data_IF_008498916481
#
_entry.id   IF_008498916481
#
_cell.length_a   1.000
_cell.length_b   1.000
_cell.length_c   1.000
_cell.angle_alpha   90.00
_cell.angle_beta   90.00
_cell.angle_gamma   90.00
#
_symmetry.space_group_name_H-M   'P 1'
#
loop_
_entity.id
_entity.type
_entity.pdbx_description
1 polymer ?
#
# COMPACT_ATOMS: atom_id res chain seq x y z
N UNK A 1 7.34 69.50 -9.45
CA UNK A 1 7.05 68.21 -10.49
C UNK A 1 7.66 66.75 -9.61
N UNK A 2 6.76 66.01 -9.52
CA UNK A 2 6.74 64.93 -8.47
C UNK A 2 5.91 63.90 -9.59
N UNK A 3 6.78 62.87 -10.06
CA UNK A 3 6.32 62.16 -11.27
C UNK A 3 5.70 61.02 -10.08
N UNK A 4 4.43 60.69 -10.60
CA UNK A 4 3.49 59.36 -9.98
C UNK A 4 3.80 57.65 -10.70
N UNK A 5 4.95 57.15 -10.14
CA UNK A 5 5.47 55.77 -10.68
C UNK A 5 4.34 55.22 -10.79
N UNK A 6 4.28 54.42 -12.29
CA UNK A 6 2.81 53.50 -12.51
C UNK A 6 2.89 52.26 -11.33
N UNK A 7 1.95 51.47 -10.96
CA UNK A 7 2.10 50.37 -10.24
C UNK A 7 1.81 49.18 -10.88
N UNK A 8 2.68 48.25 -11.28
CA UNK A 8 3.05 47.37 -12.38
C UNK A 8 1.86 45.85 -11.55
N UNK A 9 1.08 45.71 -12.51
CA UNK A 9 0.33 44.47 -12.09
C UNK A 9 1.63 43.02 -12.21
N UNK A 10 1.69 42.59 -11.34
CA UNK A 10 2.05 41.38 -10.89
C UNK A 10 1.60 40.34 -11.84
N UNK A 11 1.13 39.63 -13.08
CA UNK A 11 1.29 38.30 -13.62
C UNK A 11 1.15 37.42 -12.06
N UNK A 12 -0.15 36.63 -12.12
CA UNK A 12 -0.48 35.52 -11.06
C UNK A 12 0.48 34.67 -11.88
N UNK A 13 1.47 34.00 -11.15
CA UNK A 13 1.80 32.15 -11.28
C UNK A 13 0.94 31.34 -11.61
N UNK A 14 1.45 30.27 -12.06
CA UNK A 14 0.85 29.17 -12.80
C UNK A 14 0.12 28.96 -10.87
N UNK A 15 -1.52 28.42 -11.15
CA UNK A 15 -1.99 28.27 -10.09
C UNK A 15 -1.41 26.53 -9.79
N UNK A 16 -0.80 26.35 -8.73
CA UNK A 16 -0.14 25.18 -8.12
C UNK A 16 -1.46 24.41 -8.06
N UNK A 17 -0.69 23.04 -8.53
CA UNK A 17 -2.03 21.83 -8.70
C UNK A 17 -2.60 21.74 -7.67
N UNK A 18 -4.33 21.80 -7.39
CA UNK A 18 -5.14 21.56 -6.29
C UNK A 18 -4.09 20.31 -5.44
N UNK A 19 -3.95 20.48 -4.28
CA UNK A 19 -3.15 19.14 -3.24
C UNK A 19 -3.80 17.97 -3.65
N UNK A 20 -3.31 16.70 -3.98
CA UNK A 20 -3.31 15.62 -4.21
C UNK A 20 -4.20 15.11 -2.57
N UNK A 21 -5.32 14.33 -3.05
CA UNK A 21 -6.13 14.22 -1.63
C UNK A 21 -5.13 13.10 -1.06
N UNK A 22 -5.38 13.42 0.22
CA UNK A 22 -4.63 12.53 1.49
C UNK A 22 -4.97 10.62 1.29
N UNK A 23 -6.35 10.70 0.88
CA UNK A 23 -6.90 9.32 1.03
C UNK A 23 -7.44 9.16 -0.34
N UNK A 24 -7.24 8.86 -1.91
CA UNK A 24 -8.21 8.64 -2.72
C UNK A 24 -9.41 7.15 -2.79
N UNK A 25 -10.42 7.21 -2.56
CA UNK A 25 -11.27 6.40 -2.66
C UNK A 25 -11.48 5.75 -4.33
N UNK A 26 -11.55 4.67 -4.63
CA UNK A 26 -11.40 4.16 -6.17
C UNK A 26 -12.48 4.12 -6.51
N UNK A 27 -12.55 3.91 -7.41
CA UNK A 27 -14.37 3.19 -8.68
C UNK A 27 -14.08 1.48 -7.87
N UNK A 28 -13.12 0.84 -7.66
CA UNK A 28 -13.56 -0.21 -6.85
C UNK A 28 -14.02 -0.36 -5.90
N UNK A 29 -14.08 1.02 -4.89
CA UNK A 29 -14.55 0.95 -3.52
C UNK A 29 -16.13 0.90 -3.84
N UNK A 30 -16.72 1.79 -4.34
CA UNK A 30 -18.01 1.46 -4.92
C UNK A 30 -18.74 -0.14 -5.35
N UNK A 31 -17.58 -0.72 -5.80
CA UNK A 31 -18.37 -2.39 -6.51
C UNK A 31 -17.90 -3.06 -5.27
N UNK A 32 -16.98 -3.13 -4.69
CA UNK A 32 -16.33 -3.68 -3.72
C UNK A 32 -17.21 -4.79 -2.66
N UNK A 33 -18.51 -4.47 -2.78
CA UNK A 33 -19.04 -4.93 -1.72
C UNK A 33 -18.53 -4.56 -0.34
N UNK A 34 -18.78 -5.63 0.78
CA UNK A 34 -18.05 -6.05 1.61
C UNK A 34 -17.12 -6.64 1.71
N UNK A 35 -16.02 -5.71 1.68
CA UNK A 35 -14.06 -5.98 1.63
C UNK A 35 -13.80 -7.06 2.73
N UNK A 36 -13.04 -8.09 2.39
CA UNK A 36 -12.79 -9.42 3.86
C UNK A 36 -11.59 -9.45 4.11
N UNK A 37 -10.60 -9.12 3.07
CA UNK A 37 -8.85 -9.31 2.84
C UNK A 37 -8.65 -7.90 2.58
N UNK A 38 -8.05 -7.56 3.25
CA UNK A 38 -6.93 -6.03 2.86
C UNK A 38 -5.79 -6.38 2.96
N UNK A 39 -5.43 -6.27 0.99
CA UNK A 39 -3.87 -6.21 0.93
C UNK A 39 -3.24 -5.05 1.07
N UNK A 40 -2.62 -4.65 2.41
CA UNK A 40 -1.62 -3.61 2.27
C UNK A 40 -0.25 -3.58 1.40
N UNK A 41 -0.52 -2.39 -0.37
CA UNK A 41 0.43 -2.56 -1.48
C UNK A 41 1.36 -1.33 -0.88
N UNK A 42 2.47 -1.59 -1.42
CA UNK A 42 3.34 -0.46 -2.09
C UNK A 42 4.94 -0.83 -1.82
N UNK A 43 6.19 -0.32 -1.95
CA UNK A 43 7.06 -0.21 -2.08
C UNK A 43 7.91 -0.18 -0.72
N UNK A 44 8.92 -1.54 -0.85
CA UNK A 44 9.65 -1.46 0.59
C UNK A 44 9.90 -0.08 1.55
N UNK A 45 9.47 -0.09 2.74
CA UNK A 45 9.49 1.66 3.42
C UNK A 45 8.49 2.91 3.14
N UNK A 46 7.29 1.88 2.48
CA UNK A 46 6.55 2.85 2.28
C UNK A 46 5.59 2.64 3.85
N UNK A 47 5.42 1.73 4.69
CA UNK A 47 5.17 1.89 6.17
C UNK A 47 4.00 1.07 5.98
N UNK A 48 3.98 -0.11 5.10
CA UNK A 48 2.69 -1.51 4.85
C UNK A 48 2.48 -2.19 6.39
N UNK A 49 3.57 -2.59 7.20
CA UNK A 49 3.75 -3.21 7.90
C UNK A 49 3.25 -2.64 9.47
N UNK A 50 3.27 -1.09 9.67
CA UNK A 50 2.80 -0.10 10.05
C UNK A 50 1.28 0.22 10.84
N UNK A 51 1.12 0.53 8.98
CA UNK A 51 -0.36 0.78 8.70
C UNK A 51 -1.20 0.04 8.86
N UNK A 52 -0.87 -1.41 8.65
CA UNK A 52 -1.46 -2.46 8.48
C UNK A 52 -1.95 -3.22 10.13
N UNK A 53 -0.84 -3.58 10.76
CA UNK A 53 -0.62 -3.39 12.05
C UNK A 53 -1.99 -2.56 13.19
N UNK A 54 -2.04 -0.95 12.93
CA UNK A 54 -2.65 0.05 13.39
C UNK A 54 -4.02 0.06 12.53
N UNK A 55 -4.39 -1.11 11.47
CA UNK A 55 -5.51 -0.70 11.03
C UNK A 55 -6.03 -1.65 11.55
N UNK A 56 -5.22 -3.17 12.07
CA UNK A 56 -5.71 -4.28 12.13
C UNK A 56 -6.22 -3.98 13.00
N UNK A 57 -5.28 -3.78 14.36
CA UNK A 57 -5.99 -3.40 15.92
C UNK A 57 -7.66 -2.34 15.67
N UNK A 58 -7.74 -1.33 15.08
CA UNK A 58 -8.92 -0.58 15.10
C UNK A 58 -10.03 -1.37 14.28
N UNK A 59 -9.55 -2.28 13.65
CA UNK A 59 -10.75 -2.89 13.02
C UNK A 59 -11.28 -4.49 13.77
N UNK A 60 -10.58 -4.85 14.37
CA UNK A 60 -10.51 -6.05 15.31
C UNK A 60 -9.78 -7.11 14.16
N UNK A 61 -9.62 -6.83 13.60
CA UNK A 61 -9.07 -8.35 12.73
C UNK A 61 -7.38 -8.92 12.62
N UNK A 62 -7.02 -9.91 12.15
CA UNK A 62 -6.27 -10.48 12.36
C UNK A 62 -5.38 -9.68 11.50
N UNK A 63 -3.91 -10.27 11.30
CA UNK A 63 -2.98 -9.47 10.63
C UNK A 63 -2.17 -10.60 10.43
N UNK A 64 -1.35 -10.47 9.03
CA UNK A 64 -0.39 -11.29 8.41
C UNK A 64 0.77 -10.54 7.62
N UNK A 65 2.32 -10.66 7.85
CA UNK A 65 3.15 -10.19 7.60
C UNK A 65 3.84 -11.05 6.04
N UNK A 66 3.50 -10.53 5.32
CA UNK A 66 3.85 -11.39 4.03
C UNK A 66 5.09 -11.67 3.57
N UNK A 67 6.05 -10.75 4.42
CA UNK A 67 7.63 -10.93 4.36
C UNK A 67 7.69 -12.13 5.20
N UNK A 68 7.04 -12.83 5.95
CA UNK A 68 7.40 -13.63 6.87
C UNK A 68 6.98 -14.80 6.07
N UNK A 69 6.32 -14.85 4.58
CA UNK A 69 5.37 -16.13 4.24
C UNK A 69 6.78 -16.28 2.92
N UNK A 70 7.67 -15.71 2.69
CA UNK A 70 8.84 -16.29 1.61
C UNK A 70 9.49 -17.31 1.80
N UNK A 71 9.58 -18.45 0.85
CA UNK A 71 10.37 -19.26 1.09
C UNK A 71 11.93 -18.68 1.70
N UNK A 72 12.35 -20.29 2.00
CA UNK A 72 13.93 -20.00 2.78
C UNK A 72 14.75 -19.37 1.84
N UNK A 73 14.71 -19.96 0.40
CA UNK A 73 15.48 -19.55 -0.76
C UNK A 73 15.29 -18.07 -1.18
N UNK A 74 14.06 -17.35 -0.81
CA UNK A 74 13.67 -16.20 -1.35
C UNK A 74 14.40 -14.96 -0.18
N UNK A 75 14.53 -15.67 1.17
CA UNK A 75 15.06 -14.81 2.55
C UNK A 75 16.96 -14.77 1.67
N UNK A 76 17.04 -15.76 1.29
CA UNK A 76 18.71 -16.08 1.12
C UNK A 76 19.09 -15.54 -0.25
N UNK A 77 18.47 -15.42 -1.17
CA UNK A 77 18.51 -14.32 -2.10
C UNK A 77 18.90 -12.92 -1.94
N UNK A 78 17.61 -12.71 -1.02
CA UNK A 78 17.65 -11.08 -0.52
C UNK A 78 18.36 -10.91 0.31
N UNK A 79 19.00 -11.56 1.55
CA UNK A 79 19.95 -11.11 2.32
C UNK A 79 21.21 -11.36 1.59
N UNK A 80 21.49 -12.00 0.19
CA UNK A 80 22.75 -11.66 -0.21
C UNK A 80 22.57 -10.50 -1.33
N UNK A 81 21.66 -9.95 -1.21
CA UNK A 81 21.43 -8.67 -1.58
C UNK A 81 20.94 -9.19 -3.74
N UNK A 82 20.85 -9.98 -4.27
CA UNK A 82 20.40 -10.74 -5.03
C UNK A 82 18.60 -10.27 -5.10
N UNK A 83 18.16 -9.50 -6.49
CA UNK A 83 17.28 -9.29 -6.74
C UNK A 83 16.06 -10.72 -6.84
N UNK A 84 14.98 -10.90 -6.12
CA UNK A 84 14.26 -11.98 -6.76
C UNK A 84 13.83 -11.73 -8.38
N UNK A 85 13.50 -12.83 -9.18
CA UNK A 85 12.98 -12.75 -10.32
C UNK A 85 11.22 -13.38 -10.10
N UNK A 86 10.65 -13.11 -10.75
CA UNK A 86 8.78 -13.54 -11.50
C UNK A 86 8.62 -15.17 -10.59
N UNK A 87 9.89 -15.86 -11.61
CA UNK A 87 9.64 -17.48 -10.70
C UNK A 87 10.09 -17.40 -9.00
N UNK A 88 10.96 -16.78 -8.83
CA UNK A 88 11.15 -16.78 -6.96
C UNK A 88 10.24 -16.15 -6.33
N UNK A 89 9.33 -15.12 -7.27
CA UNK A 89 7.80 -14.78 -6.18
C UNK A 89 6.75 -15.71 -6.52
N UNK A 90 7.00 -16.25 -6.83
CA UNK A 90 4.87 -17.21 -7.43
C UNK A 90 5.18 -17.75 -6.51
N UNK A 91 5.95 -18.42 -5.89
CA UNK A 91 5.41 -19.66 -4.62
C UNK A 91 5.38 -18.63 -2.86
N UNK A 92 5.73 -17.34 -3.09
CA UNK A 92 5.46 -16.86 -2.16
C UNK A 92 3.97 -15.82 -2.34
N UNK A 93 3.70 -15.71 -3.75
CA UNK A 93 2.07 -15.02 -4.21
C UNK A 93 1.35 -15.92 -3.50
N UNK A 94 1.62 -17.35 -3.76
CA UNK A 94 0.89 -18.19 -3.87
C UNK A 94 0.38 -18.35 -2.24
N UNK A 95 1.59 -18.41 -1.39
CA UNK A 95 1.00 -18.19 0.22
C UNK A 95 0.28 -17.34 0.52
N UNK A 96 0.33 -16.04 -0.17
CA UNK A 96 -0.40 -14.66 0.20
C UNK A 96 -1.77 -15.05 0.01
N UNK A 97 -2.18 -15.54 -1.31
CA UNK A 97 -3.48 -16.01 -2.15
C UNK A 97 -4.26 -16.84 -1.11
N UNK A 98 -3.06 -18.00 -0.51
CA UNK A 98 -3.52 -19.23 0.05
C UNK A 98 -4.21 -18.49 1.51
N UNK A 99 -3.48 -17.50 2.06
CA UNK A 99 -3.89 -16.82 3.28
C UNK A 99 -5.35 -16.19 3.08
N UNK A 100 -5.75 -15.81 1.76
CA UNK A 100 -6.51 -14.80 1.66
C UNK A 100 -7.64 -15.89 1.56
N UNK A 101 -7.85 -16.89 0.69
CA UNK A 101 -8.57 -17.97 0.59
C UNK A 101 -9.35 -18.07 1.93
N UNK A 102 -8.27 -18.50 2.73
CA UNK A 102 -8.37 -19.36 4.45
C UNK A 102 -9.50 -18.64 4.72
N UNK A 103 -8.85 -16.96 4.85
CA UNK A 103 -9.80 -15.92 5.63
C UNK A 103 -11.12 -16.38 4.85
N UNK A 104 -11.94 -16.15 3.70
CA UNK A 104 -12.97 -16.14 2.93
C UNK A 104 -13.44 -17.49 2.97
N UNK A 105 -12.74 -18.65 3.27
CA UNK A 105 -13.61 -20.04 3.17
C UNK A 105 -14.01 -20.26 4.47
N UNK A 106 -13.42 -19.85 5.60
CA UNK A 106 -14.03 -20.13 6.86
C UNK A 106 -15.24 -18.61 7.45
N UNK A 107 -15.39 -17.55 6.29
CA UNK A 107 -16.08 -17.06 6.64
C UNK A 107 -15.66 -15.85 7.52
N UNK A 108 -14.36 -15.48 7.55
CA UNK A 108 -13.47 -14.80 8.75
C UNK A 108 -12.96 -13.40 7.33
N UNK A 109 -11.93 -12.88 7.80
CA UNK A 109 -11.89 -11.46 7.44
C UNK A 109 -9.92 -11.56 8.05
N UNK A 110 -8.91 -10.56 7.65
CA UNK A 110 -7.92 -10.48 7.48
C UNK A 110 -7.16 -9.27 6.65
N UNK A 111 -5.94 -8.76 7.18
CA UNK A 111 -5.05 -7.65 6.60
C UNK A 111 -3.83 -8.43 6.60
N UNK A 112 -3.37 -8.11 5.72
CA UNK A 112 -2.02 -9.05 4.91
C UNK A 112 -1.14 -7.62 4.34
N UNK A 113 -0.12 -7.49 4.59
CA UNK A 113 1.32 -6.61 4.20
C UNK A 113 1.92 -7.58 2.48
N UNK A 114 1.45 -6.62 1.65
CA UNK A 114 2.35 -7.50 0.80
C UNK A 114 3.10 -5.87 -0.25
N UNK A 115 3.94 -6.46 -1.11
CA UNK A 115 4.40 -5.39 -1.89
C UNK A 115 3.83 -4.93 -3.50
N UNK A 116 3.55 -6.22 -3.80
CA UNK A 116 2.40 -6.61 -4.62
C UNK A 116 2.66 -5.52 -6.43
N UNK A 117 3.56 -5.62 -6.20
CA UNK A 117 4.50 -4.17 -7.25
C UNK A 117 3.41 -4.78 -8.95
N UNK A 118 3.66 -5.55 -9.30
CA UNK A 118 2.92 -5.90 -10.27
C UNK A 118 1.40 -6.29 -10.74
N UNK A 119 0.77 -5.81 -11.70
CA UNK A 119 -0.45 -6.26 -11.75
C UNK A 119 -0.98 -7.93 -11.81
N UNK A 120 -0.31 -8.37 -12.62
CA UNK A 120 -0.15 -10.20 -12.25
C UNK A 120 0.18 -10.66 -11.29
N UNK A 121 1.09 -9.86 -10.48
CA UNK A 121 1.02 -10.59 -8.42
C UNK A 121 -0.52 -10.22 -7.54
N UNK A 122 -1.12 -8.78 -7.86
CA UNK A 122 -2.65 -8.68 -7.89
C UNK A 122 -3.35 -9.21 -8.23
N UNK A 123 -3.26 -9.96 -9.72
CA UNK A 123 -3.97 -10.47 -9.83
C UNK A 123 -4.32 -12.42 -9.27
N UNK A 124 -3.07 -12.45 -9.00
CA UNK A 124 -2.85 -14.01 -8.48
C UNK A 124 -3.15 -13.92 -7.03
N UNK A 125 -2.86 -13.03 -6.10
CA UNK A 125 -3.03 -12.45 -4.71
C UNK A 125 -4.72 -12.68 -4.85
N UNK A 126 -5.34 -12.03 -5.45
CA UNK A 126 -7.35 -12.02 -5.65
C UNK A 126 -7.70 -13.35 -6.07
N UNK A 127 -6.92 -14.07 -6.55
CA UNK A 127 -7.72 -15.35 -7.82
C UNK A 127 -8.73 -14.79 -8.28
N UNK A 128 -9.40 -13.48 -9.00
CA UNK A 128 -10.86 -13.11 -8.94
C UNK A 128 -11.55 -12.61 -8.40
N UNK A 129 -11.35 -12.50 -6.92
CA UNK A 129 -12.66 -12.56 -5.53
C UNK A 129 -12.48 -11.14 -5.46
N UNK A 130 -13.79 -10.81 -5.35
CA UNK A 130 -13.81 -8.92 -5.65
C UNK A 130 -13.75 -8.99 -3.95
N UNK A 131 -13.47 -9.75 -2.78
CA UNK A 131 -13.46 -9.37 -1.62
C UNK A 131 -12.05 -9.45 -0.95
N UNK A 132 -11.08 -9.50 -1.80
CA UNK A 132 -10.20 -9.49 -1.85
C UNK A 132 -9.33 -8.16 -2.34
N UNK A 133 -8.89 -7.61 -1.69
CA UNK A 133 -8.63 -5.76 -2.16
C UNK A 133 -7.58 -5.23 -1.57
N UNK A 134 -7.23 -4.05 -2.11
CA UNK A 134 -5.75 -3.89 -1.81
C UNK A 134 -5.98 -2.50 -1.42
N UNK A 135 -5.19 -1.75 -0.57
CA UNK A 135 -5.19 -0.35 0.03
C UNK A 135 -3.61 0.07 -0.38
N UNK A 136 -3.12 0.79 -1.18
CA UNK A 136 -1.93 1.14 -1.81
C UNK A 136 -1.43 2.62 -0.91
N UNK A 137 -0.45 2.21 -0.78
CA UNK A 137 0.54 3.58 0.15
C UNK A 137 1.33 4.02 -0.83
N UNK A 138 1.22 5.35 -1.82
CA UNK A 138 1.79 5.35 -2.61
C UNK A 138 3.03 6.75 -2.60
N UNK A 139 4.26 6.52 -2.99
CA UNK A 139 4.86 7.64 -2.65
C UNK A 139 6.11 7.67 -3.87
N UNK A 140 6.58 8.82 -3.89
CA UNK A 140 7.79 8.85 -5.13
C UNK A 140 8.92 8.53 -4.14
N UNK A 141 9.88 8.21 -4.98
CA UNK A 141 11.89 7.43 -4.03
C UNK A 141 12.12 8.81 -3.61
N UNK A 142 11.62 9.91 -3.50
CA UNK A 142 12.00 11.08 -3.08
C UNK A 142 11.21 11.13 -1.60
N UNK A 143 10.13 10.55 -1.48
CA UNK A 143 9.21 10.96 0.06
C UNK A 143 9.69 9.12 0.49
N UNK A 144 10.22 8.20 0.10
CA UNK A 144 10.09 6.85 0.63
C UNK A 144 12.29 7.00 0.97
N UNK A 145 12.79 7.56 -0.31
CA UNK A 145 14.38 7.44 0.22
C UNK A 145 14.76 8.02 2.61
N UNK A 146 14.28 9.14 2.42
CA UNK A 146 14.77 9.44 3.97
C UNK A 146 13.97 8.31 5.09
N UNK A 147 12.81 8.13 4.72
CA UNK A 147 12.56 6.83 5.68
C UNK A 147 13.64 5.46 6.01
N UNK A 148 13.51 4.81 4.85
CA UNK A 148 14.47 4.12 4.76
C UNK A 148 16.20 4.30 5.50
N UNK A 149 16.93 5.39 4.90
CA UNK A 149 17.87 5.99 5.77
C UNK A 149 17.57 6.22 7.64
N UNK A 150 16.52 6.30 8.03
CA UNK A 150 16.62 6.35 9.11
C UNK A 150 16.27 5.71 10.07
N UNK A 151 16.00 4.29 9.39
CA UNK A 151 15.57 2.74 9.88
C UNK A 151 17.23 2.27 10.86
N UNK A 152 17.32 2.30 11.92
CA UNK A 152 18.51 1.45 12.47
C UNK A 152 18.22 -0.39 12.35
N UNK A 153 19.12 -0.27 12.17
CA UNK A 153 19.26 -2.10 12.06
C UNK A 153 19.25 -3.06 10.78
N UNK A 154 18.68 -2.50 9.73
CA UNK A 154 18.86 -2.69 8.14
C UNK A 154 18.93 -1.93 7.08
N UNK A 155 20.16 -1.67 6.62
CA UNK A 155 20.46 -0.91 5.60
C UNK A 155 19.92 -1.43 4.39
N UNK A 156 18.89 -0.80 3.57
CA UNK A 156 18.62 -1.42 2.58
C UNK A 156 19.38 -0.38 1.54
N UNK A 157 20.22 -0.86 0.49
CA UNK A 157 21.04 0.22 -0.51
C UNK A 157 19.71 0.85 -1.42
N UNK A 158 19.92 2.42 -1.43
CA UNK A 158 19.61 2.86 -2.79
C UNK A 158 18.96 1.72 -3.68
N UNK A 159 19.57 0.92 -4.30
CA UNK A 159 19.95 0.21 -5.73
C UNK A 159 18.69 -0.48 -5.32
N UNK A 160 17.79 -1.01 -4.20
CA UNK A 160 16.95 -1.73 -3.96
C UNK A 160 15.82 -1.03 -4.23
N UNK A 161 15.84 0.33 -3.19
CA UNK A 161 14.46 1.05 -3.67
C UNK A 161 14.29 1.39 -5.37
N UNK A 162 15.22 1.72 -6.03
CA UNK A 162 15.16 1.89 -7.47
C UNK A 162 14.45 1.11 -8.13
N UNK A 163 15.20 -0.50 -7.65
CA UNK A 163 14.65 -1.25 -8.22
C UNK A 163 13.25 -2.03 -8.29
N UNK A 164 12.26 -1.10 -6.88
CA UNK A 164 11.13 -1.73 -6.63
C UNK A 164 10.28 -0.67 -7.56
N UNK A 165 10.63 0.37 -7.60
CA UNK A 165 10.13 1.38 -8.12
C UNK A 165 10.02 1.22 -10.03
N UNK A 166 11.33 0.36 -10.01
CA UNK A 166 11.35 -0.15 -11.66
C UNK A 166 10.36 -0.92 -12.01
N UNK A 167 9.92 -1.93 -11.17
CA UNK A 167 8.88 -3.63 -11.20
C UNK A 167 7.53 -2.67 -10.66
N UNK A 168 7.60 -1.25 -10.36
CA UNK A 168 5.96 -0.89 -9.92
C UNK A 168 4.86 -0.55 -10.99
N UNK A 169 4.53 -1.31 -11.65
CA UNK A 169 3.37 -1.31 -12.11
C UNK A 169 1.94 -0.80 -11.56
N UNK A 170 1.94 0.94 -11.52
CA UNK A 170 1.32 1.05 -10.59
C UNK A 170 -0.20 1.52 -11.07
N UNK A 171 -1.07 1.19 -9.82
CA UNK A 171 -1.86 -0.12 -9.38
C UNK A 171 -3.60 1.41 -10.33
N UNK A 172 -4.18 1.01 -11.14
CA UNK A 172 -5.30 1.94 -11.95
C UNK A 172 -6.89 1.80 -10.68
N UNK A 173 -7.76 2.90 -10.90
CA UNK A 173 -8.88 2.51 -10.02
C UNK A 173 -9.53 1.62 -9.69
N UNK A 174 -9.40 0.49 -10.78
CA UNK A 174 -10.21 -0.76 -10.58
C UNK A 174 -9.64 -1.31 -9.87
N UNK A 175 -7.78 -1.45 -9.56
CA UNK A 175 -7.50 -2.70 -8.53
C UNK A 175 -7.50 -2.30 -7.31
N UNK A 176 -7.03 -0.99 -6.79
CA UNK A 176 -7.30 -0.67 -5.61
C UNK A 176 -8.06 -0.19 -5.02
N UNK A 177 -8.67 -0.20 -3.88
CA UNK A 177 -10.04 0.24 -2.92
C UNK A 177 -9.38 2.03 -2.53
N UNK A 178 -8.05 1.86 -1.97
CA UNK A 178 -7.69 3.23 -1.07
C UNK A 178 -6.31 3.47 -1.71
N UNK A 179 -6.29 4.61 -2.31
CA UNK A 179 -4.61 5.33 -2.74
C UNK A 179 -4.43 5.75 -0.95
N UNK A 180 -3.39 5.84 -0.68
CA UNK A 180 -2.80 6.75 0.67
C UNK A 180 -1.74 7.41 0.08
N UNK A 181 -1.59 8.42 0.19
CA UNK A 181 -0.58 9.39 -0.26
C UNK A 181 0.14 9.20 1.74
N UNK A 182 1.07 8.67 0.93
CA UNK A 182 2.84 8.22 2.05
C UNK A 182 3.27 9.64 2.82
N UNK A 183 2.96 10.79 2.14
CA UNK A 183 3.90 12.18 2.89
C UNK A 183 3.03 12.27 4.21
N UNK A 184 1.91 12.26 4.36
CA UNK A 184 1.06 12.04 5.68
C UNK A 184 2.13 11.72 6.70
N UNK A 185 1.46 12.28 7.80
CA UNK A 185 1.82 11.87 9.23
C UNK A 185 1.19 10.12 9.57
N UNK A 186 1.37 9.36 9.75
CA UNK A 186 0.90 7.92 10.15
C UNK A 186 -0.03 7.78 10.98
N UNK A 187 -0.44 8.74 11.61
CA UNK A 187 -1.69 8.72 12.27
C UNK A 187 -3.07 9.23 11.54
N UNK A 188 -2.61 10.56 10.78
CA UNK A 188 -3.82 10.59 9.77
C UNK A 188 -3.79 9.49 8.37
N UNK A 189 -2.61 8.80 8.19
CA UNK A 189 -2.98 7.76 7.33
C UNK A 189 -3.92 6.48 7.76
N UNK A 190 -3.57 6.10 8.92
CA UNK A 190 -4.48 4.96 9.76
C UNK A 190 -6.13 5.70 9.89
N UNK A 191 -6.15 7.16 10.30
CA UNK A 191 -7.70 7.51 10.10
C UNK A 191 -8.22 7.77 8.68
N UNK A 192 -7.40 8.22 7.79
CA UNK A 192 -8.18 8.12 6.25
C UNK A 192 -8.35 6.74 6.33
N UNK A 193 -7.73 5.98 6.21
CA UNK A 193 -8.18 4.40 6.13
C UNK A 193 -9.33 3.73 6.87
N UNK A 194 -9.02 3.74 8.07
CA UNK A 194 -10.04 3.27 8.57
C UNK A 194 -11.52 4.22 8.72
N UNK A 195 -11.51 5.25 8.26
CA UNK A 195 -12.62 6.06 8.01
C UNK A 195 -13.58 6.28 7.17
N UNK A 196 -12.65 5.52 6.24
CA UNK A 196 -12.88 5.13 4.23
C UNK A 196 -13.61 3.35 4.36
N UNK A 197 -13.07 2.99 5.28
CA UNK A 197 -13.01 1.18 5.39
C UNK A 197 -14.14 0.68 6.46
N UNK A 198 -14.43 1.62 7.30
CA UNK A 198 -15.53 1.34 8.28
C UNK A 198 -16.53 1.05 7.44
N UNK A 199 -17.08 1.77 7.02
CA UNK A 199 -18.34 1.77 6.70
C UNK A 199 -18.41 -0.15 5.26
N UNK A 200 -17.33 -0.42 4.81
CA UNK A 200 -17.60 -0.93 3.62
C UNK A 200 -17.10 -2.48 4.90
N UNK A 201 -16.33 -2.58 5.68
CA UNK A 201 -16.23 -4.10 6.26
C UNK A 201 -17.69 -4.33 7.20
N UNK A 202 -17.52 -5.77 6.87
CA UNK A 202 -18.87 -6.68 7.49
C UNK A 202 -17.91 -6.69 8.92
N UNK A 203 -18.90 -6.20 10.29
CA UNK A 203 -18.49 -6.08 11.88
C UNK A 203 -17.72 -7.75 12.34
N UNK A 204 -17.50 -7.21 12.60
CA UNK A 204 -16.37 -8.47 13.47
C UNK A 204 -17.77 -9.61 13.82
N UNK A 205 -17.49 -10.84 13.49
CA UNK A 205 -17.59 -12.05 14.64
C UNK A 205 -16.69 -12.30 15.09
N UNK A 206 -16.24 -12.21 16.91
CA UNK A 206 -15.18 -11.87 17.74
C UNK A 206 -15.01 -13.79 17.45
N UNK A 207 -13.69 -14.05 17.40
CA UNK A 207 -12.87 -15.35 17.55
C UNK A 207 -13.82 -15.91 18.99
N UNK A 208 -14.39 -17.02 18.73
CA UNK A 208 -14.69 -17.52 20.11
C UNK A 208 -13.34 -18.21 20.63
#
# INVERSE_FOLDING_TARGET
MSQHAPMTMSAAGPLAAPPVPLARASARLKQAGAPRVLVVMGVSGSGKSTLAQLLARRMGWPIVEGDELHPEANIAKMSAGIPLTDEDRAPWLEKIAEVARNWLSSGGCGIVTCSSLKRRYRDVITGGNPQVCFVYLKGRPEDIAPRLGQRTGHFMPSTMLTSQFDALEEPDDSEVLLELDVTASRSRLVEAAYETLSDLAVPGQPLK
#
